data_IF_165445770369
#
_entry.id   IF_165445770369
#
_cell.length_a   1.000
_cell.length_b   1.000
_cell.length_c   1.000
_cell.angle_alpha   90.00
_cell.angle_beta   90.00
_cell.angle_gamma   90.00
#
_symmetry.space_group_name_H-M   'P 1'
#
loop_
_entity.id
_entity.type
_entity.pdbx_description
1 polymer ?
#
# COMPACT_ATOMS: atom_id res chain seq x y z
N UNK A 1 -14.45 17.50 -32.30
CA UNK A 1 -15.55 17.18 -31.11
C UNK A 1 -14.32 16.13 -30.23
N UNK A 2 -12.51 15.65 -30.80
CA UNK A 2 -11.78 15.20 -29.81
C UNK A 2 -10.93 15.98 -29.28
N UNK A 3 -10.72 17.34 -29.25
CA UNK A 3 -9.99 18.47 -29.41
C UNK A 3 -10.47 18.52 -27.66
N UNK A 4 -11.55 18.50 -27.31
CA UNK A 4 -11.43 18.72 -25.26
C UNK A 4 -12.25 17.61 -24.50
N UNK A 5 -11.64 16.57 -25.21
CA UNK A 5 -11.33 15.33 -23.91
C UNK A 5 -9.52 15.63 -23.34
N UNK A 6 -8.83 15.58 -24.05
CA UNK A 6 -7.13 15.86 -23.84
C UNK A 6 -7.46 16.65 -22.78
N UNK A 7 -8.02 18.54 -22.70
CA UNK A 7 -8.21 19.02 -21.93
C UNK A 7 -8.57 18.72 -20.51
N UNK A 8 -9.81 17.89 -20.50
CA UNK A 8 -9.70 17.12 -19.06
C UNK A 8 -8.93 16.26 -18.56
N UNK A 9 -8.31 15.67 -19.51
CA UNK A 9 -7.82 14.71 -18.60
C UNK A 9 -6.09 15.31 -18.39
N UNK A 10 -5.62 16.33 -18.85
CA UNK A 10 -4.71 17.47 -18.44
C UNK A 10 -5.27 18.05 -16.78
N UNK A 11 -6.47 18.51 -17.19
CA UNK A 11 -6.89 19.10 -16.02
C UNK A 11 -7.21 18.15 -14.54
N UNK A 12 -7.28 16.89 -14.61
CA UNK A 12 -7.21 15.84 -13.58
C UNK A 12 -5.91 15.37 -13.02
N UNK A 13 -4.57 15.48 -13.90
CA UNK A 13 -3.56 15.30 -13.07
C UNK A 13 -2.98 16.58 -12.51
N UNK A 14 -3.29 17.65 -12.98
CA UNK A 14 -2.72 18.91 -12.11
C UNK A 14 -3.74 19.03 -10.85
N UNK A 15 -4.55 18.12 -10.92
CA UNK A 15 -5.60 18.66 -9.39
C UNK A 15 -5.37 17.62 -8.67
N UNK A 16 -4.43 16.19 -8.84
CA UNK A 16 -3.65 15.74 -8.16
C UNK A 16 -2.68 15.81 -6.94
N UNK A 17 -1.99 16.51 -8.22
CA UNK A 17 -0.68 16.96 -7.73
C UNK A 17 -0.51 18.13 -6.48
N UNK A 18 -2.03 18.88 -6.39
CA UNK A 18 -2.20 20.08 -5.51
C UNK A 18 -2.33 19.22 -4.34
N UNK A 19 -2.98 18.13 -4.11
CA UNK A 19 -3.05 17.60 -2.66
C UNK A 19 -1.51 17.00 -2.26
N UNK A 20 -0.48 16.97 -2.72
CA UNK A 20 1.03 16.34 -2.75
C UNK A 20 1.96 17.27 -2.21
N UNK A 21 1.82 18.62 -2.30
CA UNK A 21 2.32 19.72 -1.90
C UNK A 21 1.91 21.05 -1.19
N UNK A 22 1.54 20.73 0.13
CA UNK A 22 1.06 21.91 1.06
C UNK A 22 2.30 21.79 2.23
N UNK A 23 3.62 22.64 1.69
CA UNK A 23 4.53 22.88 3.23
C UNK A 23 3.99 23.29 4.55
N UNK A 24 4.14 21.71 5.12
CA UNK A 24 3.88 22.20 7.10
C UNK A 24 4.48 23.76 6.93
N UNK A 25 3.35 24.91 6.94
CA UNK A 25 3.79 25.63 8.34
C UNK A 25 3.26 25.15 9.41
N UNK A 26 4.42 24.89 10.03
CA UNK A 26 4.29 25.21 12.12
C UNK A 26 4.16 26.54 11.97
N UNK A 27 3.49 26.83 12.56
CA UNK A 27 3.17 28.32 13.35
C UNK A 27 3.66 28.50 14.22
N UNK A 28 5.00 28.85 14.79
CA UNK A 28 5.46 29.53 15.11
C UNK A 28 4.51 30.43 15.96
N UNK A 29 4.43 30.16 17.17
CA UNK A 29 4.05 31.54 18.25
C UNK A 29 5.14 32.57 18.72
N UNK A 30 5.81 33.17 18.04
CA UNK A 30 6.77 33.43 18.62
C UNK A 30 6.26 34.49 19.51
N UNK A 31 6.74 34.42 20.96
CA UNK A 31 6.69 35.13 22.33
C UNK A 31 8.37 35.88 22.85
N UNK A 32 7.39 36.68 22.49
CA UNK A 32 8.37 38.01 22.96
C UNK A 32 9.43 37.82 24.24
N UNK A 33 10.50 38.52 23.99
CA UNK A 33 11.82 38.48 25.34
C UNK A 33 12.18 39.83 25.80
N UNK A 34 11.59 40.62 26.52
CA UNK A 34 11.73 41.57 27.24
C UNK A 34 13.08 41.56 27.73
N UNK A 35 13.83 42.54 27.24
CA UNK A 35 15.73 42.92 27.30
C UNK A 35 15.76 43.71 28.14
N UNK A 36 16.96 43.60 29.47
CA UNK A 36 17.43 44.22 30.36
C UNK A 36 18.75 44.13 30.51
N UNK A 37 19.85 44.98 30.55
CA UNK A 37 21.25 44.09 30.49
C UNK A 37 21.58 44.14 32.36
N UNK A 38 23.28 44.37 32.34
CA UNK A 38 24.48 43.93 32.01
C UNK A 38 25.11 43.23 33.33
N UNK A 39 25.93 42.75 33.03
CA UNK A 39 26.94 41.71 33.78
C UNK A 39 26.70 42.11 35.69
N UNK A 40 28.55 41.59 35.58
CA UNK A 40 29.52 40.64 35.64
C UNK A 40 30.26 39.03 35.63
N UNK A 41 31.32 39.22 35.09
CA UNK A 41 32.05 37.89 34.50
C UNK A 41 32.71 37.43 35.61
N UNK A 42 32.59 36.20 36.11
CA UNK A 42 33.48 35.74 37.07
C UNK A 42 34.08 34.34 36.21
N UNK A 43 35.39 34.20 36.29
CA UNK A 43 36.28 33.01 35.81
C UNK A 43 36.25 32.15 36.73
N UNK A 44 36.20 30.41 36.04
CA UNK A 44 36.99 29.24 37.10
C UNK A 44 37.09 28.63 35.56
N UNK A 45 37.48 27.78 35.67
CA UNK A 45 38.56 26.99 34.73
C UNK A 45 37.73 25.47 34.43
N UNK A 46 37.70 25.14 33.19
CA UNK A 46 37.72 23.67 32.53
C UNK A 46 37.31 22.70 32.77
N UNK A 47 36.15 22.33 32.93
CA UNK A 47 35.53 20.85 33.10
C UNK A 47 35.26 19.99 31.57
N UNK A 48 36.19 19.28 30.78
CA UNK A 48 35.78 18.69 29.87
C UNK A 48 34.65 17.61 30.30
N UNK A 49 33.52 18.26 29.98
CA UNK A 49 32.36 17.03 30.15
C UNK A 49 32.52 15.75 28.84
N UNK A 50 33.17 14.89 28.61
CA UNK A 50 33.45 14.03 27.90
C UNK A 50 31.61 13.47 28.24
N UNK A 51 30.71 13.50 27.66
CA UNK A 51 29.68 12.84 27.25
C UNK A 51 29.63 11.81 27.09
N UNK A 52 30.09 10.84 27.42
CA UNK A 52 30.27 9.47 27.57
C UNK A 52 28.72 8.86 27.24
N UNK A 53 28.09 8.91 26.06
CA UNK A 53 27.32 8.11 25.64
C UNK A 53 27.47 6.80 25.46
N UNK A 54 27.52 6.20 26.52
CA UNK A 54 27.40 5.05 26.75
C UNK A 54 25.83 4.66 26.43
N UNK A 55 25.66 4.29 25.14
CA UNK A 55 24.59 3.72 24.86
C UNK A 55 24.83 2.43 24.43
N UNK A 56 24.30 1.79 25.83
CA UNK A 56 23.76 0.36 26.08
C UNK A 56 23.62 0.37 24.60
N UNK A 57 24.74 -0.79 24.04
CA UNK A 57 25.32 -2.33 23.62
C UNK A 57 23.21 -2.45 23.20
N UNK A 58 22.79 -2.44 22.07
CA UNK A 58 21.94 -2.79 20.84
C UNK A 58 22.27 -3.77 20.84
N UNK A 59 22.86 -5.10 21.24
CA UNK A 59 23.20 -6.37 20.60
C UNK A 59 23.42 -6.44 19.04
N UNK A 60 24.27 -6.36 18.11
CA UNK A 60 24.07 -6.91 16.62
C UNK A 60 23.38 -8.30 17.20
N UNK A 61 22.16 -8.37 16.99
CA UNK A 61 21.58 -10.09 16.26
C UNK A 61 21.98 -9.49 15.51
N UNK A 62 22.76 -10.42 15.10
CA UNK A 62 23.69 -11.40 13.81
C UNK A 62 22.57 -12.60 13.91
N UNK A 63 21.88 -12.10 13.03
CA UNK A 63 20.87 -13.25 12.54
C UNK A 63 21.73 -13.90 11.58
N UNK A 64 21.51 -15.51 12.57
CA UNK A 64 22.20 -16.54 12.02
C UNK A 64 22.08 -16.85 10.35
N UNK A 65 23.30 -17.54 9.56
CA UNK A 65 22.69 -17.45 8.12
C UNK A 65 21.61 -17.96 7.75
N UNK A 66 21.36 -19.35 8.80
CA UNK A 66 20.02 -19.92 8.39
C UNK A 66 19.27 -19.19 8.12
N UNK A 67 18.95 -18.55 9.14
CA UNK A 67 17.97 -17.62 9.61
C UNK A 67 17.04 -17.06 8.34
N UNK A 68 18.63 -16.13 7.75
CA UNK A 68 18.06 -15.53 6.62
C UNK A 68 18.29 -16.30 5.24
N UNK A 69 18.71 -17.24 5.47
CA UNK A 69 18.06 -18.25 4.73
C UNK A 69 16.97 -18.71 4.26
N UNK A 70 16.37 -19.49 5.60
CA UNK A 70 15.20 -19.25 5.54
C UNK A 70 14.11 -17.95 5.33
N UNK A 71 14.48 -17.21 5.90
CA UNK A 71 13.27 -15.46 5.32
C UNK A 71 13.29 -15.73 4.12
N UNK A 72 14.36 -15.95 3.45
CA UNK A 72 14.67 -15.32 1.94
C UNK A 72 14.17 -16.77 0.96
N UNK A 73 13.72 -17.56 1.36
CA UNK A 73 13.08 -18.85 0.99
C UNK A 73 11.97 -18.97 1.13
N UNK A 74 11.19 -18.09 1.85
CA UNK A 74 9.75 -18.31 2.18
C UNK A 74 9.05 -17.37 1.52
N UNK A 75 9.93 -15.80 1.44
CA UNK A 75 9.90 -14.95 0.45
C UNK A 75 9.76 -14.96 -0.81
N UNK A 76 10.66 -16.00 -1.57
CA UNK A 76 10.83 -16.32 -2.78
C UNK A 76 9.18 -16.90 -3.14
N UNK A 77 9.25 -17.95 -2.07
CA UNK A 77 7.72 -18.90 -2.16
C UNK A 77 6.72 -18.38 -2.18
N UNK A 78 6.59 -16.96 -1.75
CA UNK A 78 5.53 -16.20 -1.42
C UNK A 78 4.90 -15.14 -2.48
N UNK A 79 6.21 -14.79 -3.12
CA UNK A 79 6.36 -13.66 -4.65
C UNK A 79 6.18 -15.05 -5.61
N UNK A 80 6.61 -15.98 -5.77
CA UNK A 80 6.42 -16.74 -6.84
C UNK A 80 4.38 -17.55 -6.74
N UNK A 81 3.92 -17.73 -5.33
CA UNK A 81 2.51 -18.01 -5.76
C UNK A 81 1.98 -16.92 -6.27
N UNK A 82 2.20 -15.46 -5.75
CA UNK A 82 1.39 -14.01 -5.75
C UNK A 82 1.53 -13.95 -7.32
N UNK A 83 2.87 -14.16 -7.96
CA UNK A 83 2.96 -13.55 -9.36
C UNK A 83 2.47 -15.08 -10.23
N UNK A 84 2.12 -16.18 -10.07
CA UNK A 84 0.91 -17.10 -9.97
C UNK A 84 -0.17 -17.08 -10.43
N UNK A 85 -0.84 -16.51 -9.53
CA UNK A 85 -2.44 -15.83 -9.71
C UNK A 85 -2.56 -14.95 -10.01
N UNK A 86 -1.55 -13.76 -9.76
CA UNK A 86 -2.21 -12.46 -10.52
C UNK A 86 -1.39 -12.30 -11.93
N UNK A 87 -0.59 -12.83 -12.25
CA UNK A 87 -0.05 -13.23 -13.29
C UNK A 87 1.30 -11.69 -13.51
N UNK A 88 1.25 -10.83 -12.21
CA UNK A 88 2.65 -9.64 -12.38
C UNK A 88 3.70 -9.93 -11.34
N UNK A 89 4.98 -9.83 -12.23
CA UNK A 89 5.83 -9.97 -11.59
C UNK A 89 6.01 -9.02 -10.94
N UNK A 90 6.47 -8.76 -9.01
CA UNK A 90 6.77 -7.47 -8.41
C UNK A 90 8.30 -7.31 -8.50
N UNK A 91 8.63 -5.84 -8.58
CA UNK A 91 9.83 -5.09 -9.12
C UNK A 91 10.53 -4.84 -7.46
N UNK A 92 9.50 -4.69 -6.69
CA UNK A 92 9.82 -4.43 -5.30
C UNK A 92 9.06 -5.26 -4.40
N UNK A 93 10.23 -5.78 -3.98
CA UNK A 93 9.91 -6.87 -2.43
C UNK A 93 9.13 -6.35 -1.39
N UNK A 94 9.68 -5.04 -1.36
CA UNK A 94 9.21 -4.43 -0.27
C UNK A 94 7.63 -3.98 -0.31
N UNK A 95 6.85 -3.44 -1.09
CA UNK A 95 5.54 -3.49 -2.05
C UNK A 95 4.62 -4.48 -1.40
N UNK A 96 5.21 -6.15 -1.97
CA UNK A 96 4.81 -7.59 -2.26
C UNK A 96 4.61 -7.87 -0.38
N UNK A 97 5.49 -7.18 0.49
CA UNK A 97 5.90 -8.02 1.93
C UNK A 97 4.84 -6.99 2.57
N UNK A 98 4.74 -5.78 2.04
CA UNK A 98 3.94 -4.51 2.76
C UNK A 98 2.20 -5.24 2.61
N UNK A 99 2.08 -5.86 1.37
CA UNK A 99 0.53 -5.96 1.11
C UNK A 99 0.58 -7.33 1.44
N UNK A 100 1.01 -7.97 2.10
CA UNK A 100 0.92 -8.99 2.89
C UNK A 100 0.94 -8.79 4.69
N UNK A 101 0.82 -8.26 4.80
CA UNK A 101 1.38 -7.60 6.35
C UNK A 101 -0.18 -7.35 6.54
N UNK A 102 -1.48 -7.79 7.56
CA UNK A 102 -2.82 -7.43 7.89
C UNK A 102 -2.66 -5.82 8.66
N UNK A 103 -1.80 -5.96 9.05
CA UNK A 103 -1.71 -4.48 9.51
C UNK A 103 -1.80 -3.40 8.57
N UNK A 104 -1.74 -3.57 7.43
CA UNK A 104 -1.51 -2.26 6.39
C UNK A 104 -2.58 -2.67 5.54
N UNK A 105 -3.68 -3.62 5.68
CA UNK A 105 -4.34 -3.95 4.20
C UNK A 105 -5.57 -3.12 4.44
N UNK A 106 -6.59 -1.89 5.86
CA UNK A 106 -7.05 -1.14 5.67
C UNK A 106 -6.79 -0.45 5.09
N UNK A 107 -5.56 0.26 5.05
CA UNK A 107 -5.40 1.57 4.17
C UNK A 107 -5.01 1.24 2.66
N UNK A 108 -4.26 0.17 2.40
CA UNK A 108 -4.22 -0.21 1.24
C UNK A 108 -5.28 -0.52 0.62
N UNK A 109 -6.29 -1.19 1.53
CA UNK A 109 -7.57 -1.68 0.48
C UNK A 109 -8.67 -0.75 0.44
N UNK A 110 -8.42 0.24 1.18
CA UNK A 110 -9.14 1.79 0.61
C UNK A 110 -8.77 2.59 -0.46
N UNK A 111 -7.56 2.40 -0.83
CA UNK A 111 -6.89 2.67 -2.28
C UNK A 111 -7.21 1.59 -3.03
N UNK A 112 -6.76 0.72 -2.90
CA UNK A 112 -6.91 -0.72 -3.96
C UNK A 112 -8.15 -0.83 -4.37
N UNK A 113 -9.26 -0.93 -3.91
CA UNK A 113 -10.95 -0.69 -4.04
C UNK A 113 -11.48 0.14 -4.80
N UNK A 114 -10.87 1.51 -4.75
CA UNK A 114 -11.32 2.55 -6.14
C UNK A 114 -10.19 2.21 -6.69
N UNK A 115 -8.82 2.19 -7.23
CA UNK A 115 -8.05 1.68 -8.62
C UNK A 115 -8.94 0.33 -9.20
N UNK A 116 -9.17 -1.04 -8.23
CA UNK A 116 -10.41 -1.59 -9.14
C UNK A 116 -11.60 -1.45 -9.90
N UNK A 117 -11.86 -0.42 -9.12
CA UNK A 117 -13.10 0.11 -9.75
C UNK A 117 -13.21 0.56 -10.66
N UNK A 118 -12.13 1.40 -11.03
CA UNK A 118 -11.85 2.56 -12.04
C UNK A 118 -11.14 1.46 -13.13
N UNK A 119 -10.28 0.25 -12.93
CA UNK A 119 -9.55 -0.38 -13.56
C UNK A 119 -10.99 -1.05 -14.41
N UNK A 120 -12.28 -1.45 -14.02
CA UNK A 120 -13.16 -2.35 -14.27
C UNK A 120 -14.08 -0.99 -15.04
N UNK A 121 -14.61 -0.33 -14.58
CA UNK A 121 -15.10 1.03 -15.16
C UNK A 121 -14.08 1.40 -16.38
N UNK A 122 -12.94 1.49 -16.56
CA UNK A 122 -12.63 2.04 -17.53
C UNK A 122 -12.43 0.53 -19.16
N UNK A 123 -12.39 -0.67 -18.89
CA UNK A 123 -12.79 -1.56 -19.54
C UNK A 123 -14.19 -1.66 -20.52
N UNK A 124 -15.06 -1.25 -19.07
CA UNK A 124 -16.39 -1.33 -19.40
C UNK A 124 -17.05 0.48 -20.19
N UNK A 125 -16.45 1.16 -20.04
CA UNK A 125 -16.19 2.57 -20.88
C UNK A 125 -16.22 2.18 -22.32
N UNK A 126 -15.41 1.40 -22.65
CA UNK A 126 -14.84 1.28 -24.10
C UNK A 126 -15.95 0.53 -24.59
N UNK A 127 -16.55 -0.79 -23.80
CA UNK A 127 -17.73 -1.71 -24.39
C UNK A 127 -18.72 -0.62 -24.88
N UNK A 128 -19.05 0.42 -24.32
CA UNK A 128 -20.12 1.35 -25.03
C UNK A 128 -21.46 0.42 -24.23
N UNK A 129 -21.81 -0.27 -23.80
CA UNK A 129 -22.99 -0.74 -22.90
C UNK A 129 -23.74 0.17 -22.06
N UNK A 130 -24.76 0.06 -21.36
CA UNK A 130 -25.49 0.62 -20.10
C UNK A 130 -24.84 0.79 -19.50
N UNK A 131 -25.33 1.99 -18.73
CA UNK A 131 -25.27 2.48 -17.29
C UNK A 131 -25.42 1.76 -16.59
N UNK A 132 -26.43 0.80 -16.89
CA UNK A 132 -26.82 -0.03 -15.85
C UNK A 132 -25.63 -1.45 -15.56
N UNK A 133 -25.50 -1.71 -17.13
CA UNK A 133 -24.91 -2.72 -17.18
C UNK A 133 -23.08 -2.68 -16.33
N UNK A 134 -23.06 -1.41 -16.69
CA UNK A 134 -21.38 -0.69 -16.02
C UNK A 134 -21.08 -0.43 -14.51
N UNK A 135 -22.76 -0.24 -13.73
CA UNK A 135 -22.77 -0.28 -12.61
C UNK A 135 -22.75 -1.84 -12.25
N UNK A 136 -23.73 -2.75 -12.91
CA UNK A 136 -23.82 -4.02 -12.35
C UNK A 136 -22.65 -4.71 -11.98
N UNK A 137 -21.37 -4.52 -13.21
CA UNK A 137 -20.35 -5.27 -13.43
C UNK A 137 -19.32 -4.80 -12.42
N UNK A 138 -19.29 -3.59 -12.16
CA UNK A 138 -18.65 -2.90 -10.89
C UNK A 138 -19.25 -3.33 -9.51
N UNK A 139 -19.92 -3.07 -9.50
CA UNK A 139 -20.40 -3.45 -7.94
C UNK A 139 -20.31 -5.11 -7.84
N UNK A 140 -20.37 -6.23 -8.58
CA UNK A 140 -20.48 -7.20 -8.63
C UNK A 140 -19.11 -7.68 -8.89
N UNK A 141 -18.46 -7.20 -9.63
CA UNK A 141 -16.44 -7.91 -9.60
C UNK A 141 -15.76 -6.93 -8.03
N UNK A 142 -16.03 -6.26 -7.84
CA UNK A 142 -15.59 -5.47 -6.61
C UNK A 142 -16.37 -5.59 -5.40
N UNK A 143 -17.09 -6.53 -5.41
CA UNK A 143 -17.93 -7.12 -4.08
C UNK A 143 -16.98 -7.63 -3.19
N UNK A 144 -17.13 -7.38 -1.88
CA UNK A 144 -16.23 -8.34 -0.67
C UNK A 144 -16.27 -9.67 -0.77
N UNK A 145 -17.94 -10.21 -1.37
CA UNK A 145 -18.45 -11.75 -1.88
C UNK A 145 -17.55 -12.13 -2.58
N UNK A 146 -17.18 -11.69 -3.43
CA UNK A 146 -16.35 -12.02 -4.96
C UNK A 146 -14.49 -11.95 -5.01
N UNK A 147 -14.23 -11.01 -4.08
CA UNK A 147 -12.91 -10.88 -3.66
C UNK A 147 -12.54 -12.11 -2.62
N UNK A 148 -13.11 -12.33 -1.44
CA UNK A 148 -13.28 -13.69 -0.88
C UNK A 148 -13.35 -14.70 -0.97
N UNK A 149 -14.31 -15.01 -2.21
CA UNK A 149 -14.07 -16.11 -3.25
C UNK A 149 -13.65 -16.95 -3.72
N UNK A 150 -12.62 -15.36 -4.81
CA UNK A 150 -11.49 -15.49 -4.76
C UNK A 150 -10.07 -15.91 -4.34
N UNK A 151 -9.97 -14.93 -3.20
CA UNK A 151 -9.27 -14.91 -2.34
C UNK A 151 -8.70 -16.97 -1.76
N UNK A 152 -9.90 -17.59 -1.09
CA UNK A 152 -9.94 -18.77 -0.64
C UNK A 152 -9.69 -19.71 -1.73
N UNK A 153 -10.68 -19.61 -2.99
CA UNK A 153 -10.01 -20.28 -4.11
C UNK A 153 -8.75 -20.42 -4.75
N UNK A 154 -7.62 -19.54 -4.52
CA UNK A 154 -6.12 -19.53 -4.54
C UNK A 154 -5.54 -20.18 -2.96
N UNK A 155 -6.24 -20.04 -1.73
CA UNK A 155 -5.21 -20.57 -0.65
C UNK A 155 -4.53 -18.87 -0.60
N UNK A 156 -4.69 -17.62 -0.40
CA UNK A 156 -4.38 -16.54 0.03
C UNK A 156 -4.10 -16.54 1.10
N UNK A 157 -5.00 -17.10 2.12
CA UNK A 157 -5.10 -17.17 3.55
C UNK A 157 -3.87 -17.18 4.44
N UNK A 158 -2.96 -18.28 3.97
CA UNK A 158 -1.70 -18.71 4.62
C UNK A 158 -0.39 -17.47 4.53
N UNK A 159 -0.55 -16.79 3.46
CA UNK A 159 0.31 -15.98 3.38
C UNK A 159 0.40 -14.75 3.94
N UNK A 160 -0.78 -14.26 4.54
CA UNK A 160 -1.20 -13.25 5.52
C UNK A 160 -0.65 -13.50 6.64
N UNK A 161 0.59 -12.29 6.93
CA UNK A 161 0.85 -12.19 8.32
C UNK A 161 -0.08 -11.35 9.41
N UNK A 162 -0.50 -11.72 10.57
CA UNK A 162 -1.44 -11.31 11.29
C UNK A 162 -0.41 -10.62 12.39
N UNK A 163 -1.13 -9.45 12.83
CA UNK A 163 -0.21 -8.82 13.70
C UNK A 163 -0.63 -9.84 15.30
N UNK A 164 0.53 -9.48 16.02
CA UNK A 164 0.68 -9.96 17.24
C UNK A 164 1.06 -11.51 17.26
N UNK A 165 1.67 -11.73 16.32
CA UNK A 165 1.76 -13.85 16.92
C UNK A 165 0.67 -14.57 16.38
N UNK A 166 -0.25 -13.84 15.88
CA UNK A 166 -1.29 -14.71 15.78
C UNK A 166 -0.97 -15.77 14.78
N UNK A 167 -1.42 -17.43 14.54
CA UNK A 167 -0.72 -18.31 14.18
C UNK A 167 -1.73 -17.67 12.30
N UNK A 168 -1.31 -17.92 11.31
CA UNK A 168 -0.96 -18.08 9.79
C UNK A 168 -2.31 -19.00 10.12
N UNK A 169 -3.53 -18.67 8.98
CA UNK A 169 -4.59 -18.52 8.88
C UNK A 169 -5.92 -18.37 9.26
N UNK A 170 -5.85 -17.64 10.52
CA UNK A 170 -7.15 -17.38 11.67
C UNK A 170 -7.51 -16.21 10.57
N UNK A 171 -7.71 -16.03 9.46
CA UNK A 171 -7.84 -14.58 8.51
C UNK A 171 -9.56 -14.66 8.67
N UNK A 172 -10.32 -13.24 9.05
CA UNK A 172 -11.37 -12.98 9.09
C UNK A 172 -11.69 -12.79 7.72
N UNK A 173 -13.19 -13.34 7.11
CA UNK A 173 -13.90 -12.84 5.63
C UNK A 173 -13.48 -11.47 5.06
N UNK A 174 -13.37 -10.31 5.69
CA UNK A 174 -13.05 -8.93 6.12
C UNK A 174 -11.68 -9.07 5.55
N UNK A 175 -11.01 -9.53 6.46
CA UNK A 175 -9.33 -9.14 6.07
C UNK A 175 -8.92 -9.78 4.71
N UNK A 176 -9.87 -11.15 3.65
CA UNK A 176 -9.43 -11.52 2.79
C UNK A 176 -9.73 -10.60 1.60
N UNK A 177 -10.45 -10.23 1.54
CA UNK A 177 -11.06 -8.74 0.71
C UNK A 177 -10.29 -7.84 0.36
N UNK A 178 -10.02 -7.43 2.00
CA UNK A 178 -9.11 -6.06 2.37
C UNK A 178 -7.43 -6.78 1.65
N UNK A 179 -7.05 -7.45 2.21
CA UNK A 179 -5.78 -8.25 1.13
C UNK A 179 -5.43 -8.16 -0.25
N UNK A 180 -6.81 -8.57 -0.92
CA UNK A 180 -6.77 -8.33 -2.53
C UNK A 180 -6.93 -6.95 -2.68
N UNK A 181 -7.82 -6.28 -2.01
CA UNK A 181 -7.53 -4.97 -2.52
C UNK A 181 -6.26 -4.15 -2.32
N UNK A 182 -5.46 -4.94 -0.64
CA UNK A 182 -4.34 -4.13 -0.89
C UNK A 182 -3.35 -4.71 -2.02
N UNK A 183 -3.34 -5.85 -2.09
CA UNK A 183 -2.77 -6.77 -3.21
C UNK A 183 -2.49 -5.74 -4.93
N UNK A 184 -4.14 -5.70 -4.90
CA UNK A 184 -4.35 -4.56 -6.10
C UNK A 184 -3.20 -3.18 -6.17
N UNK A 185 -3.24 -2.41 -4.90
CA UNK A 185 -3.06 -1.41 -4.72
C UNK A 185 -1.23 -1.25 -4.31
N UNK A 186 -0.72 -2.90 -4.24
CA UNK A 186 0.74 -2.97 -4.13
C UNK A 186 1.34 -3.18 -5.64
N UNK A 187 0.52 -4.00 -6.58
CA UNK A 187 0.65 -3.70 -8.14
C UNK A 187 0.99 -2.50 -8.68
N UNK A 188 -0.47 -1.47 -8.74
CA UNK A 188 -0.71 -0.53 -9.14
C UNK A 188 0.66 0.38 -8.86
N UNK A 189 1.30 0.59 -7.80
CA UNK A 189 2.23 1.03 -6.91
C UNK A 189 3.67 0.60 -7.65
N UNK A 190 3.65 -0.61 -8.37
CA UNK A 190 4.55 -1.53 -8.58
C UNK A 190 4.64 -1.31 -10.15
N UNK A 191 3.88 -0.57 -10.37
CA UNK A 191 3.80 -0.66 -12.09
C UNK A 191 4.46 1.02 -12.25
N UNK A 192 4.60 1.74 -11.50
CA UNK A 192 4.13 3.36 -11.68
C UNK A 192 2.71 3.72 -11.90
N UNK A 193 1.83 3.41 -11.59
CA UNK A 193 0.13 3.66 -11.79
C UNK A 193 -0.13 3.47 -12.85
N UNK A 194 -0.04 2.11 -13.87
CA UNK A 194 -0.63 1.72 -14.84
C UNK A 194 -1.37 1.13 -14.78
N UNK A 195 -2.68 1.16 -15.22
CA UNK A 195 -3.85 1.13 -15.13
C UNK A 195 -4.29 -0.32 -16.10
N UNK A 196 -3.83 -0.84 -17.28
CA UNK A 196 -3.57 -1.62 -18.12
C UNK A 196 -2.89 -2.95 -17.60
N UNK A 197 -2.26 -2.40 -16.70
CA UNK A 197 -1.46 -4.04 -15.49
C UNK A 197 -2.63 -4.39 -14.91
N UNK A 198 -3.56 -3.80 -14.27
CA UNK A 198 -4.26 -3.78 -13.28
C UNK A 198 -6.01 -4.31 -13.94
N UNK A 199 -6.21 -4.12 -15.22
CA UNK A 199 -7.10 -4.56 -16.02
C UNK A 199 -6.44 -6.12 -16.46
N UNK A 200 -5.50 -6.21 -16.71
CA UNK A 200 -4.95 -7.83 -17.16
C UNK A 200 -4.75 -8.79 -15.52
N UNK A 201 -4.22 -7.82 -14.49
CA UNK A 201 -4.29 -9.00 -13.29
C UNK A 201 -5.97 -9.25 -12.70
N UNK A 202 -7.06 -8.21 -13.27
CA UNK A 202 -8.33 -8.42 -13.00
C UNK A 202 -8.59 -9.62 -14.02
N UNK A 203 -8.30 -9.66 -15.52
CA UNK A 203 -8.57 -10.95 -16.32
C UNK A 203 -8.24 -11.95 -16.03
N UNK A 204 -6.73 -12.01 -15.65
CA UNK A 204 -5.91 -12.99 -14.60
C UNK A 204 -6.90 -13.72 -13.44
N UNK A 205 -7.07 -13.09 -12.32
CA UNK A 205 -7.90 -13.22 -11.53
C UNK A 205 -9.25 -14.03 -12.21
N UNK A 206 -9.57 -13.90 -12.45
CA UNK A 206 -11.20 -14.24 -13.35
C UNK A 206 -12.36 -14.43 -12.35
N UNK A 207 -12.20 -12.96 -12.09
CA UNK A 207 -13.00 -12.20 -10.68
C UNK A 207 -14.48 -12.49 -10.94
N UNK A 208 -14.66 -12.57 -12.23
CA UNK A 208 -16.39 -12.22 -13.05
C UNK A 208 -16.66 -14.06 -12.83
N UNK A 209 -15.84 -15.17 -12.84
CA UNK A 209 -16.24 -16.73 -12.10
C UNK A 209 -16.92 -16.92 -10.94
N UNK A 210 -16.52 -15.96 -10.01
CA UNK A 210 -16.64 -15.35 -8.62
C UNK A 210 -17.90 -14.55 -8.52
N UNK A 211 -18.29 -14.10 -9.62
CA UNK A 211 -19.19 -13.17 -9.21
C UNK A 211 -21.00 -13.64 -9.47
N UNK A 212 -22.03 -13.49 -8.78
CA UNK A 212 -23.20 -13.42 -9.21
C UNK A 212 -23.55 -12.63 -9.94
N UNK A 213 -23.70 -13.11 -11.10
CA UNK A 213 -24.71 -12.05 -12.25
C UNK A 213 -26.45 -12.02 -11.97
#
# INVERSE_FOLDING_TARGET
>A
MFQRLADYAGAWLEKIDGWLCRPLCLKTRCAEVPLVGPFPISHTPTTIFSFNISWLTISEHRFEPLQLSIMAATLDEERNFIERVTGHRFRSEDLLQTALIAFYHKRMALVGDAVLKIAILDDWYDDGTTIEKGHSIQQKLAENATLQAWARQVDLGPLITLNGGQPRGSISSRQLSDAVEALILAIWLDTGKDLDVIKQVIRTMDLASFASF
#
